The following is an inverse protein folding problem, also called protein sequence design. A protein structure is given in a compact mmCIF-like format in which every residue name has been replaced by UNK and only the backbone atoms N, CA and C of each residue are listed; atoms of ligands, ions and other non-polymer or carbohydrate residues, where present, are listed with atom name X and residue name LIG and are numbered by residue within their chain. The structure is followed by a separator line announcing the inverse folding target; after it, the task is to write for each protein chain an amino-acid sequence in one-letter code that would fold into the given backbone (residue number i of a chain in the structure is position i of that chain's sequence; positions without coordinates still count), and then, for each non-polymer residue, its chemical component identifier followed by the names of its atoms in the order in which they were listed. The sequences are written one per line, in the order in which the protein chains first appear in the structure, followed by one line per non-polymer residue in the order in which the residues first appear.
data_IF_866899774274
#
_entry.id   IF_866899774274
#
_cell.length_a   1.000
_cell.length_b   1.000
_cell.length_c   1.000
_cell.angle_alpha   90.00
_cell.angle_beta   90.00
_cell.angle_gamma   90.00
#
_symmetry.space_group_name_H-M   'P 1'
#
loop_
_entity.id
_entity.type
_entity.pdbx_description
1 polymer ?
#
# COMPACT_ATOMS: atom_id res chain seq x y z
N UNK A 1 21.66 -10.16 -3.84
CA UNK A 1 21.00 -9.36 -3.27
C UNK A 1 21.07 -8.29 -1.96
N UNK A 2 22.15 -7.80 -2.15
CA UNK A 2 23.00 -6.50 -1.43
C UNK A 2 22.47 -5.25 -1.67
N UNK A 3 22.00 -4.65 -2.66
CA UNK A 3 22.26 -3.50 -3.51
C UNK A 3 20.94 -2.47 -3.21
N UNK A 4 19.89 -3.13 -2.66
CA UNK A 4 18.57 -2.65 -2.69
C UNK A 4 18.68 -1.89 -0.88
N UNK A 5 19.04 -2.81 -0.13
CA UNK A 5 19.44 -2.60 1.48
C UNK A 5 20.02 -1.60 1.69
N UNK A 6 21.59 -1.32 1.04
CA UNK A 6 22.27 0.10 0.89
C UNK A 6 21.75 1.08 0.15
N UNK A 7 21.20 1.11 -0.57
CA UNK A 7 20.31 2.10 -1.24
C UNK A 7 19.23 2.29 -0.51
N UNK A 8 18.84 1.87 0.62
CA UNK A 8 17.69 2.05 1.46
C UNK A 8 18.43 2.83 2.80
N UNK A 9 19.76 2.44 3.12
CA UNK A 9 20.09 2.80 4.11
C UNK A 9 20.57 4.32 4.08
N UNK A 10 21.59 4.81 2.30
CA UNK A 10 21.71 5.71 1.84
C UNK A 10 20.54 7.20 2.33
N UNK A 11 19.52 6.48 1.81
CA UNK A 11 18.28 7.37 1.49
C UNK A 11 17.70 8.04 3.02
N UNK A 12 17.73 7.36 3.95
CA UNK A 12 17.74 7.44 5.55
C UNK A 12 18.81 8.68 5.61
N UNK A 13 19.74 8.48 5.84
CA UNK A 13 20.75 9.05 5.97
C UNK A 13 20.51 10.48 5.42
N UNK A 14 20.35 10.61 4.09
CA UNK A 14 20.48 11.90 3.84
C UNK A 14 19.08 12.55 4.02
N UNK A 15 17.83 11.78 4.16
CA UNK A 15 16.60 12.48 4.91
C UNK A 15 17.38 13.39 6.55
N UNK A 16 17.84 12.42 7.19
CA UNK A 16 18.41 12.45 8.36
C UNK A 16 19.50 13.91 8.50
N UNK A 17 20.17 14.14 7.40
CA UNK A 17 21.16 15.46 6.90
C UNK A 17 20.35 16.54 6.66
N UNK A 18 19.57 16.47 5.98
CA UNK A 18 18.53 17.59 5.63
C UNK A 18 17.10 17.71 6.84
N UNK A 19 17.30 16.59 7.66
CA UNK A 19 16.28 17.34 8.40
C UNK A 19 16.88 17.93 9.62
N UNK A 20 18.34 18.07 9.49
CA UNK A 20 19.01 18.37 10.92
C UNK A 20 19.79 19.77 10.38
N UNK A 21 19.81 19.65 9.17
CA UNK A 21 20.07 20.76 7.85
C UNK A 21 18.77 22.58 8.07
N UNK A 22 18.17 21.47 8.43
CA UNK A 22 16.40 22.53 8.30
C UNK A 22 16.31 23.09 9.61
N UNK A 23 16.64 22.52 10.73
CA UNK A 23 16.34 22.86 12.09
C UNK A 23 17.23 23.32 12.29
N UNK A 24 18.45 23.81 11.99
CA UNK A 24 19.56 24.46 12.42
C UNK A 24 19.35 25.61 11.73
N UNK A 25 18.76 26.33 10.35
CA UNK A 25 18.70 27.27 10.08
C UNK A 25 17.64 27.89 10.70
N UNK A 26 16.37 26.95 10.83
CA UNK A 26 15.14 27.45 11.27
C UNK A 26 16.05 28.21 13.11
N UNK A 27 16.84 27.85 13.64
CA UNK A 27 17.23 28.17 15.23
C UNK A 27 18.01 29.35 14.87
N UNK A 28 19.05 29.23 13.70
CA UNK A 28 19.66 30.68 13.57
C UNK A 28 18.94 31.68 12.70
N UNK A 29 17.50 31.51 12.13
CA UNK A 29 16.77 32.68 11.89
C UNK A 29 15.99 33.04 12.37
N UNK A 30 15.55 32.50 13.87
CA UNK A 30 14.87 32.81 15.29
C UNK A 30 15.73 33.30 16.23
N UNK A 31 17.08 33.49 15.89
CA UNK A 31 18.43 34.18 16.64
C UNK A 31 18.12 35.57 16.14
N UNK A 32 18.44 35.96 14.63
CA UNK A 32 18.31 36.83 13.94
C UNK A 32 17.01 37.33 14.45
N UNK A 33 15.82 37.04 13.93
CA UNK A 33 14.48 38.07 14.24
C UNK A 33 14.52 38.28 16.43
N UNK A 34 15.09 37.18 16.73
CA UNK A 34 15.06 38.32 18.33
C UNK A 34 15.69 39.35 18.63
N UNK A 35 16.93 39.35 17.85
CA UNK A 35 17.89 40.65 18.02
C UNK A 35 16.85 41.70 17.86
N UNK A 36 15.94 41.52 16.75
CA UNK A 36 15.38 42.91 16.63
C UNK A 36 13.83 42.85 17.83
N UNK A 37 14.34 44.02 18.60
CA UNK A 37 13.61 44.20 19.86
C UNK A 37 12.29 44.66 19.74
N UNK A 38 11.98 45.41 18.57
CA UNK A 38 10.60 45.81 18.06
C UNK A 38 9.47 45.07 17.62
N UNK A 39 9.59 44.00 17.67
CA UNK A 39 8.78 42.76 17.23
C UNK A 39 7.99 41.86 18.22
N UNK A 40 6.72 41.89 18.20
CA UNK A 40 5.98 41.13 18.90
C UNK A 40 5.79 39.82 18.45
N UNK A 41 6.03 38.46 19.96
CA UNK A 41 6.29 37.34 19.18
C UNK A 41 5.59 36.43 18.34
N UNK A 42 3.82 37.08 17.80
CA UNK A 42 3.22 36.87 17.10
C UNK A 42 4.17 37.29 15.32
N UNK A 43 4.49 38.25 15.58
CA UNK A 43 5.09 39.26 14.31
C UNK A 43 6.64 38.28 13.83
N UNK A 44 6.78 37.91 15.13
CA UNK A 44 8.56 37.08 15.21
C UNK A 44 7.95 35.99 14.29
N UNK A 45 6.95 34.72 14.77
CA UNK A 45 6.71 33.61 14.17
C UNK A 45 5.57 33.87 12.53
N UNK A 46 5.01 35.24 12.33
CA UNK A 46 4.87 35.39 10.89
C UNK A 46 5.70 35.22 10.10
N UNK A 47 7.14 36.29 10.34
CA UNK A 47 8.33 36.35 9.95
C UNK A 47 8.94 34.91 9.63
N UNK A 48 8.64 34.19 10.57
CA UNK A 48 9.50 32.46 10.73
C UNK A 48 8.93 31.43 9.56
N UNK A 49 7.30 32.17 9.45
CA UNK A 49 6.07 31.50 8.47
C UNK A 49 6.98 31.36 7.09
N UNK A 50 7.13 32.75 6.93
CA UNK A 50 7.27 33.89 5.71
C UNK A 50 8.94 33.09 4.97
N UNK A 51 9.86 32.89 6.25
CA UNK A 51 11.02 32.28 5.28
C UNK A 51 10.89 31.00 5.07
N UNK A 52 10.53 30.08 5.98
CA UNK A 52 9.89 28.79 5.51
C UNK A 52 8.94 28.40 4.42
N UNK A 53 8.20 29.20 4.38
CA UNK A 53 7.40 29.47 2.69
C UNK A 53 8.46 28.89 2.17
N UNK A 54 9.19 28.10 1.51
CA UNK A 54 9.44 27.78 0.29
C UNK A 54 8.31 27.92 -0.69
N UNK A 55 7.84 28.46 -2.05
CA UNK A 55 6.98 28.07 -2.71
C UNK A 55 6.87 26.75 -2.86
N UNK A 56 6.10 26.07 -2.96
CA UNK A 56 5.45 24.16 -3.17
C UNK A 56 6.18 24.43 -4.47
N UNK A 57 7.17 23.93 -4.91
CA UNK A 57 7.58 23.76 -6.24
C UNK A 57 6.22 23.27 -6.98
N UNK A 58 5.66 23.56 -8.11
CA UNK A 58 4.34 23.39 -8.41
C UNK A 58 4.18 21.75 -8.70
N UNK A 59 3.52 21.46 -8.28
CA UNK A 59 3.69 19.66 -8.66
C UNK A 59 3.45 19.55 -10.00
N UNK A 60 4.47 18.93 -10.11
CA UNK A 60 5.15 18.85 -11.86
C UNK A 60 2.94 18.27 -11.97
N UNK A 61 2.81 18.86 -12.88
CA UNK A 61 0.98 18.76 -13.48
C UNK A 61 1.42 17.14 -13.86
N UNK A 62 0.72 16.41 -13.31
CA UNK A 62 0.58 14.83 -13.21
C UNK A 62 0.16 14.54 -14.25
N UNK A 63 1.14 14.02 -15.85
CA UNK A 63 1.10 13.84 -16.97
C UNK A 63 -0.37 12.76 -16.81
N UNK A 64 -1.72 13.69 -17.22
CA UNK A 64 -2.69 12.57 -17.61
C UNK A 64 -2.41 11.69 -18.49
N UNK A 65 -2.12 10.43 -18.43
CA UNK A 65 -1.74 9.77 -19.52
C UNK A 65 -3.42 9.40 -19.77
N UNK A 66 -3.70 9.20 -21.20
CA UNK A 66 -4.62 8.87 -21.43
C UNK A 66 -4.70 7.32 -21.14
N UNK A 67 -5.89 6.85 -20.98
CA UNK A 67 -6.02 5.90 -20.54
C UNK A 67 -5.84 4.85 -21.16
N UNK A 68 -4.91 4.01 -21.69
CA UNK A 68 -4.38 2.79 -22.46
C UNK A 68 -5.99 2.18 -22.91
N UNK A 69 -5.91 1.93 -23.80
CA UNK A 69 -7.50 1.53 -24.55
C UNK A 69 -7.15 -0.25 -23.94
N UNK A 70 -7.59 -0.42 -22.91
CA UNK A 70 -7.59 -1.57 -21.93
C UNK A 70 -8.49 -2.98 -23.16
N UNK A 71 -7.85 -4.00 -23.22
CA UNK A 71 -8.07 -4.93 -23.81
C UNK A 71 -9.72 -5.40 -23.56
N UNK A 72 -10.35 -6.01 -24.09
CA UNK A 72 -11.68 -6.58 -23.96
C UNK A 72 -11.55 -7.29 -22.76
N UNK A 73 -12.04 -7.35 -21.62
CA UNK A 73 -11.78 -9.03 -20.60
C UNK A 73 -12.84 -9.74 -20.99
N UNK A 74 -11.80 -11.19 -21.26
CA UNK A 74 -12.25 -12.20 -21.37
C UNK A 74 -13.15 -13.05 -20.39
N UNK A 75 -14.17 -13.62 -20.58
CA UNK A 75 -14.98 -14.45 -19.68
C UNK A 75 -15.33 -15.41 -20.10
N UNK A 76 -14.62 -16.90 -19.71
CA UNK A 76 -14.96 -18.09 -20.21
C UNK A 76 -15.89 -18.70 -18.60
N UNK A 77 -16.85 -19.35 -18.90
CA UNK A 77 -17.41 -19.97 -17.98
C UNK A 77 -17.59 -21.59 -18.17
N UNK A 78 -16.89 -22.25 -17.67
CA UNK A 78 -16.70 -23.75 -17.71
C UNK A 78 -17.38 -24.66 -16.61
N UNK A 79 -18.67 -24.86 -16.52
CA UNK A 79 -19.59 -25.14 -15.86
C UNK A 79 -19.17 -27.13 -15.71
N UNK A 80 -18.86 -27.46 -14.62
CA UNK A 80 -18.59 -29.12 -14.68
C UNK A 80 -19.47 -29.27 -13.51
N UNK A 81 -19.96 -30.68 -13.66
CA UNK A 81 -21.16 -31.12 -13.06
C UNK A 81 -20.45 -32.12 -11.53
N UNK A 82 -21.39 -32.32 -10.46
CA UNK A 82 -20.44 -32.87 -9.87
C UNK A 82 -20.62 -34.53 -9.71
N UNK A 83 -20.78 -34.69 -10.35
CA UNK A 83 -20.86 -36.31 -10.85
C UNK A 83 -19.24 -36.25 -11.41
N UNK A 84 -18.81 -35.76 -11.72
CA UNK A 84 -17.36 -35.50 -13.04
C UNK A 84 -16.23 -35.59 -11.92
N UNK A 85 -14.99 -36.43 -11.97
CA UNK A 85 -14.24 -36.88 -11.38
C UNK A 85 -13.06 -36.29 -12.11
N UNK A 86 -12.28 -35.46 -11.06
CA UNK A 86 -11.16 -35.59 -10.79
C UNK A 86 -9.82 -36.43 -10.51
N UNK A 87 -9.09 -37.27 -11.65
CA UNK A 87 -8.32 -37.60 -11.17
C UNK A 87 -9.40 -39.07 -10.62
N UNK A 88 -8.98 -39.86 -9.42
CA UNK A 88 -9.92 -40.66 -8.24
C UNK A 88 -11.50 -40.41 -7.53
N UNK A 89 -11.35 -39.25 -7.45
CA UNK A 89 -11.70 -38.48 -6.37
C UNK A 89 -13.32 -37.65 -7.57
N UNK A 90 -14.48 -37.69 -6.84
CA UNK A 90 -15.36 -37.19 -7.39
C UNK A 90 -15.82 -35.66 -7.14
N UNK A 91 -15.91 -34.54 -7.64
CA UNK A 91 -16.31 -33.21 -7.29
C UNK A 91 -17.18 -33.31 -6.12
N UNK A 92 -17.99 -33.59 -6.38
CA UNK A 92 -18.69 -33.80 -5.47
C UNK A 92 -18.82 -34.88 -3.73
N UNK A 93 -17.65 -35.35 -3.67
CA UNK A 93 -17.38 -35.50 -2.90
C UNK A 93 -16.22 -34.50 -1.80
N UNK A 94 -16.75 -33.35 -2.55
CA UNK A 94 -15.99 -31.86 -1.18
C UNK A 94 -16.91 -31.61 -0.77
N UNK A 95 -18.53 -32.04 -1.13
CA UNK A 95 -19.03 -31.37 0.30
C UNK A 95 -19.56 -32.25 0.95
N UNK A 96 -18.74 -33.05 0.89
CA UNK A 96 -18.90 -34.47 2.23
C UNK A 96 -18.11 -33.60 3.32
N UNK A 97 -17.17 -32.77 3.17
CA UNK A 97 -15.94 -32.33 4.06
C UNK A 97 -16.70 -31.62 5.05
N UNK A 98 -16.83 -32.14 6.48
CA UNK A 98 -17.43 -31.89 7.76
C UNK A 98 -16.70 -30.32 8.00
N UNK A 99 -17.17 -29.06 8.84
CA UNK A 99 -17.16 -28.21 9.11
C UNK A 99 -15.88 -28.03 10.20
N UNK A 100 -15.87 -29.48 10.80
CA UNK A 100 -14.88 -29.24 12.14
C UNK A 100 -13.50 -30.49 11.27
N UNK A 101 -13.25 -30.45 10.33
CA UNK A 101 -11.92 -30.78 9.32
C UNK A 101 -11.86 -29.68 8.93
N UNK A 102 -13.02 -28.81 8.25
CA UNK A 102 -12.32 -27.58 8.36
C UNK A 102 -11.68 -26.67 9.18
N UNK A 103 -12.22 -26.30 9.89
CA UNK A 103 -11.85 -25.95 11.26
C UNK A 103 -10.39 -26.49 12.07
N UNK A 104 -10.21 -27.73 12.26
CA UNK A 104 -8.71 -28.22 12.29
C UNK A 104 -7.76 -28.20 11.67
N UNK A 105 -7.78 -27.83 9.82
CA UNK A 105 -7.00 -27.34 8.67
C UNK A 105 -6.99 -25.89 8.93
N UNK A 106 -8.23 -25.09 8.80
CA UNK A 106 -7.73 -23.73 9.06
C UNK A 106 -7.24 -23.28 10.60
N UNK A 107 -6.88 -24.01 11.43
CA UNK A 107 -7.07 -23.34 12.96
C UNK A 107 -8.23 -22.46 13.43
N UNK A 108 -9.66 -22.02 12.28
CA UNK A 108 -9.95 -21.54 12.89
C UNK A 108 -11.60 -21.64 12.77
N UNK A 109 -12.21 -21.29 13.94
CA UNK A 109 -13.68 -21.81 14.38
C UNK A 109 -14.84 -20.96 13.76
N UNK A 110 -14.74 -19.99 12.73
CA UNK A 110 -15.46 -19.52 11.76
C UNK A 110 -15.96 -20.88 10.85
N UNK A 111 -14.91 -21.76 10.58
CA UNK A 111 -15.32 -22.23 9.62
C UNK A 111 -15.75 -23.95 10.48
N UNK A 112 -16.33 -24.19 11.53
CA UNK A 112 -17.03 -25.23 12.17
C UNK A 112 -18.23 -25.23 12.10
N UNK A 113 -19.17 -24.38 11.15
CA UNK A 113 -20.46 -24.49 10.55
C UNK A 113 -20.65 -23.71 9.42
N UNK A 114 -18.86 -24.26 9.02
CA UNK A 114 -19.11 -23.55 7.04
C UNK A 114 -19.98 -24.75 6.08
N UNK A 115 -20.66 -24.33 5.61
CA UNK A 115 -21.27 -25.43 4.49
C UNK A 115 -20.72 -25.47 3.25
N UNK A 116 -20.17 -25.67 2.72
CA UNK A 116 -19.34 -25.91 1.40
C UNK A 116 -19.98 -25.51 -0.11
N UNK A 117 -21.27 -25.84 0.14
CA UNK A 117 -22.25 -25.83 -0.94
C UNK A 117 -22.74 -24.74 -1.33
N UNK A 118 -22.18 -23.44 -0.23
CA UNK A 118 -22.16 -22.20 -0.15
C UNK A 118 -21.27 -21.32 -0.47
N UNK A 119 -20.00 -22.23 -0.77
CA UNK A 119 -18.81 -21.60 -0.62
C UNK A 119 -18.56 -21.09 -2.00
N UNK A 120 -17.72 -20.36 -2.52
CA UNK A 120 -17.04 -19.89 -3.67
C UNK A 120 -15.79 -19.87 -3.60
N UNK A 121 -14.85 -20.96 -4.25
CA UNK A 121 -13.57 -21.53 -4.15
C UNK A 121 -12.88 -20.42 -5.55
N UNK A 122 -12.12 -19.34 -5.30
CA UNK A 122 -11.44 -18.00 -5.98
C UNK A 122 -9.81 -18.18 -6.42
N UNK A 123 -9.18 -18.87 -7.42
CA UNK A 123 -7.64 -19.23 -7.46
C UNK A 123 -7.64 -17.86 -8.50
N UNK A 124 -6.38 -17.12 -8.03
CA UNK A 124 -5.78 -15.91 -9.37
C UNK A 124 -4.32 -15.87 -9.47
N UNK A 125 -4.71 -16.35 -10.92
CA UNK A 125 -2.94 -16.05 -11.29
C UNK A 125 -2.81 -14.27 -11.70
N UNK A 126 -1.81 -14.12 -11.48
CA UNK A 126 -1.31 -12.88 -11.41
C UNK A 126 0.45 -13.11 -12.25
N UNK A 127 0.72 -12.06 -13.09
CA UNK A 127 2.09 -12.16 -13.76
C UNK A 127 3.05 -11.78 -13.07
N UNK A 128 2.81 -11.38 -11.34
CA UNK A 128 4.27 -11.37 -10.32
C UNK A 128 4.23 -10.30 -9.64
N UNK A 129 3.04 -9.33 -9.87
CA UNK A 129 3.02 -7.61 -9.68
C UNK A 129 2.21 -7.92 -8.21
N UNK A 130 2.94 -7.72 -7.48
CA UNK A 130 1.99 -7.85 -6.20
C UNK A 130 0.95 -6.88 -5.77
N UNK A 131 -0.58 -7.26 -5.55
CA UNK A 131 -1.60 -6.55 -5.78
C UNK A 131 -1.39 -5.68 -4.35
N UNK A 132 -0.43 -5.28 -3.72
CA UNK A 132 -0.32 -3.41 -3.31
C UNK A 132 0.39 -2.58 -4.08
N UNK A 133 0.91 -2.83 -5.35
CA UNK A 133 1.60 -1.91 -5.91
C UNK A 133 0.97 -0.81 -6.38
N UNK A 134 -0.31 -0.70 -6.37
CA UNK A 134 -1.39 0.15 -6.31
C UNK A 134 -1.75 0.64 -7.77
N UNK A 135 -2.19 -0.78 -8.33
CA UNK A 135 -3.12 -0.69 -9.79
C UNK A 135 -4.32 -0.46 -9.66
N UNK A 136 -4.51 1.09 -10.26
CA UNK A 136 -5.78 1.52 -10.33
C UNK A 136 -5.81 1.48 -11.62
#
# INVERSE_FOLDING_TARGET
MADIKDKLERLKKEREVRSRSKSQLVKDAWEEIEKTEDLSVKDKLEHLISLTRQEKPQKPEIQTFEPLKREPLQFFENPYPLDVKYGRVLLSSGLEIKGNILTCLSKESAFENLDLSTALFIDLETTGLSGGAGVV
#
